data_IF_383260182989
#
_entry.id   IF_383260182989
#
_cell.length_a   1.000
_cell.length_b   1.000
_cell.length_c   1.000
_cell.angle_alpha   90.00
_cell.angle_beta   90.00
_cell.angle_gamma   90.00
#
_symmetry.space_group_name_H-M   'P 1'
#
loop_
_entity.id
_entity.type
_entity.pdbx_description
1 polymer ?
#
# COMPACT_ATOMS: atom_id res chain seq x y z
N UNK A 1 -0.34 -38.72 -0.86
CA UNK A 1 0.59 -37.60 -0.17
C UNK A 1 0.32 -38.07 1.10
N UNK A 2 1.32 -38.06 1.73
CA UNK A 2 1.46 -39.08 3.72
C UNK A 2 0.90 -37.99 4.33
N UNK A 3 0.38 -38.22 5.41
CA UNK A 3 -0.32 -37.28 6.27
C UNK A 3 0.59 -36.89 7.47
N UNK A 4 1.77 -37.41 7.59
CA UNK A 4 2.76 -37.07 8.11
C UNK A 4 3.59 -35.84 7.64
N UNK A 5 3.87 -35.75 6.34
CA UNK A 5 4.20 -34.50 5.68
C UNK A 5 3.33 -33.13 5.89
N UNK A 6 1.82 -33.48 5.50
CA UNK A 6 0.99 -32.48 5.84
C UNK A 6 0.78 -32.33 7.50
N UNK A 7 0.97 -32.29 8.53
CA UNK A 7 1.22 -32.31 9.51
C UNK A 7 2.45 -31.39 10.03
N UNK A 8 3.56 -31.93 9.02
CA UNK A 8 4.76 -31.01 9.34
C UNK A 8 4.77 -29.56 8.60
N UNK A 9 4.26 -29.85 7.51
CA UNK A 9 4.51 -28.42 6.45
C UNK A 9 3.40 -27.54 7.17
N UNK A 10 1.92 -27.63 8.10
CA UNK A 10 0.79 -26.94 8.96
C UNK A 10 1.86 -26.77 9.86
N UNK A 11 2.72 -27.59 10.62
CA UNK A 11 3.09 -26.93 11.66
C UNK A 11 4.13 -25.89 11.66
N UNK A 12 5.22 -26.04 10.56
CA UNK A 12 5.83 -25.05 9.92
C UNK A 12 5.35 -23.14 9.68
N UNK A 13 4.05 -23.77 9.16
CA UNK A 13 3.16 -22.07 8.49
C UNK A 13 2.93 -21.78 9.77
N UNK A 14 2.02 -22.27 10.48
CA UNK A 14 1.48 -22.01 12.22
C UNK A 14 2.71 -21.41 13.00
N UNK A 15 4.36 -21.84 13.01
CA UNK A 15 4.87 -21.53 14.08
C UNK A 15 5.68 -20.34 13.43
N UNK A 16 5.48 -20.26 11.76
CA UNK A 16 6.29 -19.03 11.01
C UNK A 16 5.49 -17.54 11.30
N UNK A 17 4.25 -17.86 11.38
CA UNK A 17 3.27 -16.98 11.47
C UNK A 17 3.25 -16.37 12.85
N UNK A 18 3.33 -17.55 13.64
CA UNK A 18 3.41 -17.01 14.97
C UNK A 18 4.85 -15.58 15.50
N UNK A 19 5.85 -16.38 14.59
CA UNK A 19 7.23 -15.28 14.95
C UNK A 19 6.82 -14.00 14.27
N UNK A 20 6.35 -14.25 12.91
CA UNK A 20 6.14 -13.00 12.04
C UNK A 20 5.24 -11.58 12.60
N UNK A 21 4.40 -12.03 13.86
CA UNK A 21 3.29 -11.65 14.22
C UNK A 21 4.54 -10.73 15.38
N UNK A 22 4.92 -11.51 16.06
CA UNK A 22 5.88 -11.42 17.35
C UNK A 22 6.84 -9.76 16.85
N UNK A 23 7.49 -10.35 15.85
CA UNK A 23 8.04 -9.51 15.40
C UNK A 23 7.14 -7.45 15.38
N UNK A 24 6.03 -8.21 14.41
CA UNK A 24 5.39 -6.83 14.16
C UNK A 24 5.07 -6.30 15.44
N UNK A 25 4.76 -6.55 16.41
CA UNK A 25 4.19 -6.28 17.84
C UNK A 25 5.44 -5.41 18.36
N UNK A 26 6.68 -6.31 18.74
CA UNK A 26 7.93 -5.18 18.78
C UNK A 26 8.02 -4.19 18.38
N UNK A 27 8.00 -4.46 16.66
CA UNK A 27 8.52 -2.98 16.15
C UNK A 27 7.38 -2.09 15.84
N UNK A 28 6.02 -2.26 15.90
CA UNK A 28 5.22 -1.58 16.44
C UNK A 28 5.45 -0.95 17.88
N UNK A 29 6.19 -1.30 19.42
CA UNK A 29 6.25 -1.00 20.52
C UNK A 29 7.70 -0.16 20.21
N UNK A 30 8.67 -0.27 19.38
CA UNK A 30 9.69 0.38 19.57
C UNK A 30 9.45 1.82 18.35
N UNK A 31 8.46 1.80 17.57
CA UNK A 31 7.76 2.62 17.25
C UNK A 31 7.11 3.63 17.25
N UNK A 32 6.21 3.50 18.22
CA UNK A 32 5.24 4.33 19.04
C UNK A 32 5.92 4.79 20.28
N UNK A 33 7.22 4.59 21.19
CA UNK A 33 7.93 5.05 22.05
C UNK A 33 8.95 5.76 21.09
N UNK A 34 9.60 5.42 19.77
CA UNK A 34 10.20 6.44 19.16
C UNK A 34 9.13 7.87 18.80
N UNK A 35 8.22 7.71 18.19
CA UNK A 35 6.93 8.73 18.17
C UNK A 35 6.62 9.16 19.32
N UNK A 36 6.15 9.10 20.30
CA UNK A 36 6.21 9.45 21.67
C UNK A 36 7.08 10.45 22.21
N UNK A 37 8.68 9.70 21.98
CA UNK A 37 9.86 10.28 22.35
C UNK A 37 10.07 11.71 20.96
N UNK A 38 9.74 11.45 20.39
CA UNK A 38 9.69 12.61 19.18
C UNK A 38 9.15 13.68 19.63
N UNK A 39 8.07 13.74 19.62
CA UNK A 39 6.40 14.63 19.78
C UNK A 39 7.02 15.56 20.99
N UNK A 40 7.96 14.80 22.08
CA UNK A 40 7.96 14.97 23.87
C UNK A 40 9.12 15.86 23.40
N UNK A 41 10.28 16.14 22.85
CA UNK A 41 12.10 16.19 22.78
C UNK A 41 12.08 16.66 21.68
N UNK A 42 10.98 17.38 20.50
CA UNK A 42 11.56 17.69 19.25
C UNK A 42 12.74 16.44 18.75
N UNK A 43 12.52 15.52 18.72
CA UNK A 43 13.33 14.54 18.03
C UNK A 43 14.84 14.12 18.95
N UNK A 44 14.93 14.98 19.66
CA UNK A 44 16.10 14.76 20.70
C UNK A 44 16.25 13.76 21.76
N UNK A 45 16.27 12.23 21.23
CA UNK A 45 16.44 11.21 22.37
C UNK A 45 17.35 10.39 21.77
N UNK A 46 17.83 9.59 23.25
CA UNK A 46 19.14 8.48 22.85
C UNK A 46 18.16 7.20 22.60
N UNK A 47 19.51 6.61 21.88
CA UNK A 47 18.92 4.81 21.95
C UNK A 47 18.48 4.15 23.21
N UNK A 48 19.08 4.47 24.73
CA UNK A 48 18.81 4.28 25.86
C UNK A 48 17.26 4.82 26.11
N UNK A 49 16.78 5.81 26.30
CA UNK A 49 15.50 6.30 26.13
C UNK A 49 14.66 5.85 25.60
N UNK A 50 14.90 5.64 24.10
CA UNK A 50 13.78 4.96 23.33
C UNK A 50 13.54 3.45 23.86
N UNK A 51 14.43 2.62 24.17
CA UNK A 51 14.81 0.90 25.08
C UNK A 51 14.05 1.12 26.26
N UNK A 52 14.37 1.98 26.86
CA UNK A 52 13.30 2.14 28.22
C UNK A 52 11.72 2.66 28.02
N UNK A 53 11.46 3.39 26.89
CA UNK A 53 10.20 3.80 26.98
C UNK A 53 9.43 2.56 25.97
N UNK A 54 10.26 1.89 25.21
CA UNK A 54 9.51 1.16 24.61
C UNK A 54 9.58 -0.51 25.59
N UNK A 55 10.20 -0.31 26.61
CA UNK A 55 10.60 -1.55 27.52
C UNK A 55 11.16 -2.57 27.16
N UNK A 56 12.12 -2.09 25.91
CA UNK A 56 13.16 -3.55 25.91
C UNK A 56 14.13 -3.33 26.15
N UNK A 57 15.16 -4.87 25.97
CA UNK A 57 16.31 -4.43 25.61
C UNK A 57 16.64 -3.87 24.22
N UNK A 58 18.85 -3.22 24.37
CA UNK A 58 19.26 -2.97 23.73
C UNK A 58 18.91 -4.21 22.30
N UNK A 59 19.64 -5.72 22.68
CA UNK A 59 19.77 -6.70 22.11
C UNK A 59 18.77 -6.79 21.20
N UNK A 60 17.58 -6.55 21.86
CA UNK A 60 15.96 -6.81 20.94
C UNK A 60 15.79 -5.55 20.21
N UNK A 61 16.44 -4.32 20.40
CA UNK A 61 16.08 -3.38 19.24
C UNK A 61 16.72 -3.46 18.17
N UNK A 62 18.10 -4.36 17.68
CA UNK A 62 19.20 -4.11 17.40
C UNK A 62 18.95 -5.70 16.26
N UNK A 63 17.50 -6.79 16.88
CA UNK A 63 17.23 -7.66 15.85
C UNK A 63 16.15 -7.46 14.92
N UNK A 64 15.63 -5.50 15.31
CA UNK A 64 14.64 -5.23 14.45
C UNK A 64 15.26 -3.68 13.75
N UNK A 65 16.14 -3.28 14.28
CA UNK A 65 15.87 -2.02 13.82
C UNK A 65 17.98 -1.77 13.77
N UNK A 66 18.53 -1.61 12.61
CA UNK A 66 20.02 -1.13 12.55
C UNK A 66 20.48 -0.04 13.54
N UNK A 67 19.20 0.99 13.06
CA UNK A 67 19.69 2.42 13.82
C UNK A 67 18.39 3.06 14.91
N UNK A 68 18.82 3.86 15.59
CA UNK A 68 17.49 4.97 16.23
C UNK A 68 17.29 5.62 14.91
N UNK A 69 18.05 6.04 13.83
CA UNK A 69 17.96 7.37 13.20
C UNK A 69 16.70 6.79 11.92
N UNK A 70 16.55 5.36 12.08
CA UNK A 70 15.49 4.99 11.33
C UNK A 70 14.42 4.42 11.45
N UNK A 71 14.07 4.39 12.75
CA UNK A 71 12.89 3.96 13.54
C UNK A 71 11.54 4.71 13.03
N UNK A 72 11.68 5.80 13.14
CA UNK A 72 10.40 7.07 12.83
C UNK A 72 9.87 6.59 11.28
N UNK A 73 11.18 6.27 10.33
CA UNK A 73 10.62 6.20 9.10
C UNK A 73 9.94 4.74 8.82
N UNK A 74 9.86 4.05 9.55
CA UNK A 74 9.64 2.91 9.93
C UNK A 74 8.14 3.02 9.97
N UNK A 75 7.43 4.55 10.74
CA UNK A 75 6.19 3.97 10.26
C UNK A 75 5.24 4.02 9.58
N UNK A 76 5.48 4.61 8.32
CA UNK A 76 4.68 4.21 7.67
C UNK A 76 4.51 3.09 6.48
N UNK A 77 5.88 2.52 7.00
CA UNK A 77 5.56 1.09 6.25
C UNK A 77 4.70 0.07 7.07
N UNK A 78 5.07 0.24 8.53
CA UNK A 78 4.26 -0.35 9.41
C UNK A 78 2.79 -0.45 9.12
N UNK A 79 2.00 0.57 9.49
CA UNK A 79 1.16 1.07 8.62
C UNK A 79 0.32 0.21 7.58
N UNK A 80 1.22 -0.03 6.89
CA UNK A 80 0.50 -1.10 4.98
C UNK A 80 0.34 -2.48 5.98
N UNK A 81 2.15 -2.59 6.43
CA UNK A 81 1.78 -3.93 7.02
C UNK A 81 1.08 -4.61 8.06
N UNK A 82 0.35 -3.70 9.06
CA UNK A 82 -0.86 -3.85 9.57
C UNK A 82 -2.14 -4.07 8.59
N UNK A 83 -2.32 -3.13 7.95
CA UNK A 83 -3.68 -3.28 7.13
C UNK A 83 -3.07 -4.44 6.44
N UNK A 84 -2.41 -5.51 5.93
CA UNK A 84 -2.33 -6.72 5.48
C UNK A 84 -2.32 -7.44 6.47
N UNK A 85 -2.13 -7.22 7.79
CA UNK A 85 -2.90 -8.49 8.95
C UNK A 85 -4.25 -8.26 9.11
N UNK A 86 -4.77 -7.13 9.46
CA UNK A 86 -6.14 -6.39 9.50
C UNK A 86 -7.22 -7.52 8.19
N UNK A 87 -6.55 -6.81 6.98
CA UNK A 87 -7.33 -7.65 5.81
C UNK A 87 -7.14 -9.19 5.90
N UNK A 88 -6.48 -10.04 6.45
CA UNK A 88 -6.58 -11.15 6.38
C UNK A 88 -7.60 -11.63 7.96
N UNK A 89 -8.05 -11.08 9.03
CA UNK A 89 -9.01 -11.29 9.56
C UNK A 89 -10.63 -11.14 8.91
N UNK A 90 -11.00 -10.36 7.56
CA UNK A 90 -12.04 -10.35 7.34
C UNK A 90 -12.72 -11.31 6.36
N UNK A 91 -13.32 -12.42 7.23
CA UNK A 91 -14.24 -13.47 7.25
C UNK A 91 -14.56 -13.42 5.77
N UNK A 92 -14.82 -12.44 4.59
CA UNK A 92 -15.71 -12.69 3.56
C UNK A 92 -14.86 -11.25 2.38
N UNK A 93 -13.07 -11.09 2.98
CA UNK A 93 -11.91 -10.76 1.91
C UNK A 93 -12.32 -10.52 0.53
N UNK A 94 -11.58 -12.02 0.21
CA UNK A 94 -12.08 -13.07 -0.93
C UNK A 94 -12.98 -12.69 -2.14
N UNK A 95 -14.19 -12.94 -1.30
CA UNK A 95 -15.39 -12.57 -1.94
C UNK A 95 -15.90 -10.85 -2.14
N UNK A 96 -15.00 -10.10 -1.71
CA UNK A 96 -15.17 -8.32 -1.82
C UNK A 96 -14.54 -7.99 -3.42
N UNK A 97 -15.38 -6.62 -3.39
CA UNK A 97 -15.50 -6.30 -4.92
C UNK A 97 -13.32 -5.56 -5.15
N UNK A 98 -13.13 -5.23 -6.33
CA UNK A 98 -11.97 -4.34 -6.38
C UNK A 98 -12.68 -3.19 -5.95
N UNK A 99 -13.29 -2.54 -5.58
CA UNK A 99 -13.42 -1.27 -5.05
C UNK A 99 -13.65 -1.44 -3.43
N UNK A 100 -14.32 -2.60 -2.90
CA UNK A 100 -14.33 -2.85 -1.35
C UNK A 100 -13.06 -3.05 -1.14
N UNK A 101 -11.94 -3.88 -1.46
CA UNK A 101 -11.03 -3.98 -1.17
C UNK A 101 -9.96 -3.01 -0.79
N UNK A 102 -9.84 -2.18 -1.85
CA UNK A 102 -9.37 -0.67 -2.11
C UNK A 102 -9.54 0.52 -1.49
N UNK A 103 -11.13 0.30 -1.33
CA UNK A 103 -11.86 1.12 -0.05
C UNK A 103 -11.46 1.22 1.12
N UNK A 104 -11.36 -0.32 1.29
CA UNK A 104 -10.68 -1.07 2.77
C UNK A 104 -8.99 -0.55 3.06
N UNK A 105 -8.49 -1.02 2.47
CA UNK A 105 -6.71 -0.38 2.61
C UNK A 105 -7.03 0.85 2.62
N UNK A 106 -7.33 1.59 1.90
CA UNK A 106 -7.28 3.61 2.14
C UNK A 106 -8.47 3.59 3.57
N UNK A 107 -9.34 3.48 3.77
CA UNK A 107 -10.14 3.27 5.03
C UNK A 107 -9.19 2.89 6.47
N UNK A 108 -8.67 1.73 6.47
CA UNK A 108 -7.69 1.40 7.27
C UNK A 108 -6.62 2.05 7.75
N UNK A 109 -5.65 2.32 6.66
CA UNK A 109 -4.17 3.52 6.58
C UNK A 109 -5.10 5.04 7.17
N UNK A 110 -6.27 5.29 6.62
CA UNK A 110 -6.68 6.69 7.14
C UNK A 110 -6.81 6.32 8.64
N UNK A 111 -7.27 5.34 9.19
CA UNK A 111 -7.72 5.16 10.74
C UNK A 111 -6.18 5.44 11.33
N UNK A 112 -5.28 4.53 10.88
CA UNK A 112 -3.69 3.99 11.85
C UNK A 112 -2.90 5.36 11.83
N UNK A 113 -2.98 6.26 10.64
CA UNK A 113 -2.33 7.28 10.23
C UNK A 113 -2.89 8.19 11.50
N UNK A 114 -4.18 8.27 11.59
CA UNK A 114 -4.91 9.28 12.45
C UNK A 114 -4.83 8.97 14.04
N UNK A 115 -4.03 7.86 14.22
CA UNK A 115 -3.91 6.97 15.48
C UNK A 115 -2.45 7.83 16.12
N UNK A 116 -1.99 8.32 14.84
CA UNK A 116 -0.40 8.82 15.46
C UNK A 116 -0.66 10.40 14.75
N UNK A 117 -1.92 11.35 14.40
CA UNK A 117 -1.88 12.13 13.77
C UNK A 117 -0.97 13.62 13.37
N UNK A 118 -0.56 14.07 14.90
CA UNK A 118 1.07 14.78 15.23
C UNK A 118 1.97 14.47 14.99
N UNK A 119 1.92 13.68 14.47
CA UNK A 119 3.41 13.04 14.44
C UNK A 119 3.14 12.58 12.67
N UNK A 120 2.23 12.55 12.56
CA UNK A 120 1.98 12.37 10.14
C UNK A 120 2.04 14.07 9.92
N UNK A 121 1.25 14.80 10.02
CA UNK A 121 1.28 16.47 9.94
C UNK A 121 2.47 16.68 10.47
N UNK A 122 3.74 16.32 11.26
CA UNK A 122 5.04 17.10 10.70
C UNK A 122 6.19 16.40 9.90
N UNK A 123 5.88 14.87 10.07
CA UNK A 123 6.67 14.00 8.80
C UNK A 123 6.42 13.57 7.66
N UNK A 124 4.98 13.50 7.19
CA UNK A 124 4.54 12.95 6.19
C UNK A 124 5.10 13.45 4.88
N UNK A 125 5.10 15.38 4.94
CA UNK A 125 5.72 15.86 3.59
C UNK A 125 6.99 15.57 3.28
N UNK A 126 7.92 15.63 4.52
CA UNK A 126 9.24 15.14 3.84
C UNK A 126 9.59 13.67 3.56
N UNK A 127 9.08 12.93 4.80
CA UNK A 127 9.69 11.76 4.86
C UNK A 127 8.66 10.48 3.72
N UNK A 128 7.80 10.89 3.04
CA UNK A 128 6.56 10.40 2.22
C UNK A 128 6.39 11.25 0.94
N UNK A 129 6.00 12.72 0.82
CA UNK A 129 5.11 13.30 -0.38
C UNK A 129 6.80 13.63 -1.24
N UNK A 130 7.54 14.38 -0.44
CA UNK A 130 8.64 14.77 -1.19
C UNK A 130 9.44 14.01 -1.93
N UNK A 131 9.48 12.33 -1.05
CA UNK A 131 10.34 10.98 -1.46
C UNK A 131 9.67 10.04 -2.16
N UNK A 132 10.26 10.10 -3.58
CA UNK A 132 9.56 9.11 -4.50
C UNK A 132 10.58 7.99 -4.28
N UNK A 133 10.06 6.61 -4.11
CA UNK A 133 10.65 5.40 -4.05
C UNK A 133 10.80 4.89 -2.58
N UNK A 134 9.97 5.89 -1.45
CA UNK A 134 10.52 5.33 -0.15
C UNK A 134 10.10 3.12 -0.30
N UNK A 135 9.99 3.03 1.32
CA UNK A 135 9.65 1.73 1.12
C UNK A 135 7.93 1.32 1.12
N UNK A 136 7.69 2.71 2.10
CA UNK A 136 6.13 2.63 2.33
C UNK A 136 5.45 2.96 0.76
N UNK A 137 6.38 3.64 -0.55
CA UNK A 137 5.69 3.45 -1.46
C UNK A 137 5.65 2.34 -2.37
N UNK A 138 6.81 1.41 -2.19
CA UNK A 138 7.03 0.23 -2.64
C UNK A 138 6.15 -0.76 -2.35
N UNK A 139 5.87 -0.59 -0.86
CA UNK A 139 4.97 -1.51 -0.33
C UNK A 139 3.24 -1.23 -0.52
N UNK A 140 2.96 -0.12 -0.65
CA UNK A 140 1.76 0.36 -1.37
C UNK A 140 1.51 -0.25 -2.74
N UNK A 141 2.09 0.22 -3.70
CA UNK A 141 2.72 -0.50 -4.89
C UNK A 141 2.27 -2.10 -4.57
N UNK A 142 2.90 -2.77 -4.22
CA UNK A 142 2.81 -4.12 -3.68
C UNK A 142 1.05 -4.32 -2.99
N UNK A 143 0.90 -3.63 -2.45
CA UNK A 143 -0.61 -4.03 -2.14
C UNK A 143 -1.74 -3.61 -3.20
N UNK A 144 -1.46 -2.34 -4.03
CA UNK A 144 -2.44 -2.19 -5.06
C UNK A 144 -2.02 -3.33 -6.20
N UNK A 145 -1.04 -3.65 -6.38
CA UNK A 145 -0.94 -5.18 -7.31
C UNK A 145 -1.16 -6.55 -7.06
N UNK A 146 -1.34 -6.63 -5.73
CA UNK A 146 -2.08 -7.96 -6.00
C UNK A 146 -3.54 -7.39 -5.01
N UNK A 147 -4.46 -6.34 -4.27
CA UNK A 147 -5.43 -6.26 -4.61
C UNK A 147 -6.05 -6.60 -6.42
N UNK A 148 -5.22 -5.85 -7.39
CA UNK A 148 -5.84 -6.26 -8.55
C UNK A 148 -5.75 -7.43 -9.71
N UNK A 149 -4.59 -8.20 -9.21
CA UNK A 149 -4.28 -9.22 -9.96
C UNK A 149 -5.13 -10.08 -9.13
N UNK A 150 -5.35 -9.90 -8.40
CA UNK A 150 -6.77 -10.90 -7.44
C UNK A 150 -7.64 -10.95 -7.69
N UNK A 151 -8.33 -9.75 -8.79
CA UNK A 151 -9.23 -9.85 -9.39
C UNK A 151 -10.16 -10.20 -10.52
N UNK A 152 -10.87 -11.48 -10.35
CA UNK A 152 -10.89 -12.21 -11.70
C UNK A 152 -12.20 -11.49 -12.76
N UNK A 153 -12.24 -10.27 -12.20
CA UNK A 153 -13.57 -9.93 -13.16
C UNK A 153 -12.77 -9.16 -14.58
N UNK A 154 -11.18 -8.43 -14.32
CA UNK A 154 -10.22 -7.48 -15.23
C UNK A 154 -10.04 -8.77 -16.28
N UNK A 155 -10.72 -8.39 -17.49
CA UNK A 155 -10.59 -9.18 -18.58
C UNK A 155 -9.21 -8.95 -19.26
N UNK A 156 -8.77 -9.88 -19.64
CA UNK A 156 -7.12 -10.60 -20.12
C UNK A 156 -6.36 -9.19 -21.09
N UNK A 157 -6.91 -8.71 -22.02
CA UNK A 157 -6.45 -7.36 -22.53
C UNK A 157 -5.93 -6.46 -21.86
N UNK A 158 -6.82 -5.99 -20.91
CA UNK A 158 -6.86 -5.13 -19.51
C UNK A 158 -5.65 -5.76 -18.94
N UNK A 159 -5.41 -6.50 -18.52
CA UNK A 159 -4.57 -7.64 -17.62
C UNK A 159 -3.24 -7.44 -18.09
N UNK A 160 -3.41 -8.03 -19.13
CA UNK A 160 -1.72 -7.53 -20.29
C UNK A 160 -1.55 -6.12 -20.39
N UNK A 161 -1.95 -4.91 -20.56
CA UNK A 161 -1.64 -3.40 -20.75
C UNK A 161 -1.48 -2.73 -18.99
N UNK A 162 -2.12 -3.51 -18.39
CA UNK A 162 -2.64 -2.77 -17.06
C UNK A 162 -1.75 -2.82 -15.91
N UNK A 163 -2.06 -4.46 -15.77
CA UNK A 163 -1.11 -5.15 -14.55
C UNK A 163 0.58 -5.09 -14.93
N UNK A 164 0.81 -4.18 -14.35
CA UNK A 164 2.44 -4.38 -14.09
C UNK A 164 3.12 -3.15 -13.33
N UNK A 165 4.33 -3.45 -12.66
CA UNK A 165 4.92 -2.52 -11.67
C UNK A 165 4.72 -1.14 -12.33
N UNK A 166 4.79 -0.49 -13.46
CA UNK A 166 4.62 0.78 -13.39
C UNK A 166 2.96 1.52 -13.14
N UNK A 167 1.98 0.40 -13.72
CA UNK A 167 0.69 1.00 -13.32
C UNK A 167 0.65 1.37 -11.56
N UNK A 168 1.18 0.02 -11.13
CA UNK A 168 1.08 -0.21 -9.74
C UNK A 168 1.96 1.13 -9.29
N UNK A 169 3.19 1.31 -9.55
CA UNK A 169 3.85 2.55 -8.80
C UNK A 169 3.06 3.91 -9.31
N UNK A 170 2.40 3.88 -10.17
CA UNK A 170 1.49 4.96 -10.80
C UNK A 170 0.12 5.04 -9.70
N UNK A 171 -0.33 4.22 -9.34
CA UNK A 171 -1.44 4.09 -8.20
C UNK A 171 -1.45 4.25 -7.00
N UNK A 172 0.06 3.88 -6.60
CA UNK A 172 0.95 4.24 -5.03
C UNK A 172 0.95 5.83 -5.37
N UNK A 173 1.56 6.11 -6.08
CA UNK A 173 1.62 7.98 -6.20
C UNK A 173 0.16 8.91 -5.99
N UNK A 174 -1.21 8.19 -7.00
CA UNK A 174 -2.09 8.65 -6.87
C UNK A 174 -2.55 8.59 -5.25
N UNK A 175 -2.33 7.40 -4.83
CA UNK A 175 -2.64 7.12 -3.36
C UNK A 175 -2.25 8.19 -2.33
N UNK A 176 -0.94 8.42 -2.82
CA UNK A 176 -0.43 9.45 -1.90
C UNK A 176 -0.20 10.86 -1.68
N UNK A 177 -1.06 11.31 -3.21
CA UNK A 177 -1.62 12.18 -3.02
C UNK A 177 -3.01 12.28 -2.74
N UNK A 178 -3.57 11.04 -2.42
CA UNK A 178 -5.10 10.85 -1.83
C UNK A 178 -4.95 11.37 0.20
N UNK A 179 -3.62 10.47 0.24
CA UNK A 179 -3.52 10.62 2.05
C UNK A 179 -2.97 12.44 1.95
N UNK A 180 -2.40 12.60 1.26
CA UNK A 180 -1.99 14.24 0.71
C UNK A 180 -3.21 15.64 1.60
N UNK A 181 -4.20 14.90 0.03
CA UNK A 181 -6.02 15.65 0.53
C UNK A 181 -6.22 15.10 1.86
N UNK A 182 -6.29 14.33 2.51
CA UNK A 182 -6.90 13.67 3.51
C UNK A 182 -6.17 14.28 4.64
N UNK A 183 -4.96 14.61 4.73
CA UNK A 183 -4.46 15.37 5.81
C UNK A 183 -4.79 16.77 6.00
N UNK A 184 -5.20 17.44 4.85
CA UNK A 184 -5.66 18.84 4.39
C UNK A 184 -6.72 18.60 4.44
N UNK A 185 -7.66 18.04 4.69
CA UNK A 185 -9.35 17.84 4.74
C UNK A 185 -10.01 18.37 5.99
N UNK A 186 -10.19 19.85 6.27
CA UNK A 186 -10.91 20.09 7.45
C UNK A 186 -12.50 20.16 7.47
N UNK A 187 -13.35 19.02 6.76
CA UNK A 187 -14.66 18.75 6.56
C UNK A 187 -14.72 18.03 8.10
N UNK A 188 -16.12 17.86 8.47
CA UNK A 188 -16.31 17.36 9.37
C UNK A 188 -15.88 15.76 9.71
N UNK A 189 -15.28 14.89 10.10
CA UNK A 189 -14.73 13.48 9.99
C UNK A 189 -14.52 13.03 8.84
N UNK A 190 -13.61 14.14 7.71
CA UNK A 190 -13.08 13.99 7.04
C UNK A 190 -13.67 13.93 5.76
N UNK A 191 -15.03 13.91 5.66
CA UNK A 191 -16.41 13.96 4.53
C UNK A 191 -15.40 13.86 2.85
N UNK A 192 -15.00 14.83 2.75
CA UNK A 192 -14.38 15.20 1.72
C UNK A 192 -13.50 14.15 1.16
N UNK A 193 -12.86 13.90 1.71
CA UNK A 193 -12.42 12.43 1.79
C UNK A 193 -12.41 10.97 1.55
N UNK A 194 -13.55 10.74 2.34
CA UNK A 194 -14.03 9.89 2.47
C UNK A 194 -15.00 9.51 1.07
N UNK A 195 -15.31 10.63 0.73
CA UNK A 195 -16.16 10.75 -0.87
C UNK A 195 -15.30 11.13 -2.37
N UNK A 196 -14.13 11.32 -1.99
CA UNK A 196 -13.07 11.30 -3.02
C UNK A 196 -12.42 9.60 -2.99
N UNK A 197 -12.18 9.04 -1.47
CA UNK A 197 -12.11 7.60 -1.70
C UNK A 197 -12.84 6.73 -2.30
N UNK A 198 -14.32 6.86 -2.36
CA UNK A 198 -15.37 6.19 -2.93
C UNK A 198 -15.83 6.33 -4.47
N UNK A 199 -15.45 7.74 -5.16
CA UNK A 199 -15.48 8.18 -5.99
C UNK A 199 -14.26 7.34 -7.21
N UNK A 200 -12.89 7.01 -6.38
CA UNK A 200 -11.58 6.92 -7.03
C UNK A 200 -11.80 5.66 -6.92
N UNK A 201 -12.45 4.84 -6.14
CA UNK A 201 -12.43 3.45 -6.19
C UNK A 201 -13.17 2.79 -7.01
N UNK A 202 -14.38 3.32 -6.82
CA UNK A 202 -15.50 3.11 -7.54
C UNK A 202 -15.17 3.35 -9.43
N UNK A 203 -14.71 4.24 -9.62
CA UNK A 203 -14.21 5.08 -11.36
C UNK A 203 -12.74 3.98 -11.31
N UNK A 204 -12.28 3.38 -10.35
CA UNK A 204 -10.89 2.04 -11.01
C UNK A 204 -11.46 1.45 -11.22
N UNK A 205 -12.62 0.53 -10.39
CA UNK A 205 -13.22 -0.92 -10.91
C UNK A 205 -13.66 -0.89 -12.16
N UNK A 206 -14.66 0.47 -12.32
CA UNK A 206 -15.19 0.53 -13.75
C UNK A 206 -14.58 0.41 -15.11
N UNK A 207 -13.17 1.18 -14.43
CA UNK A 207 -12.31 1.90 -15.72
C UNK A 207 -12.04 0.08 -15.94
N UNK A 208 -11.45 -0.38 -15.25
CA UNK A 208 -11.10 -2.43 -15.13
C UNK A 208 -11.89 -3.38 -15.54
N UNK A 209 -12.64 -2.97 -14.97
CA UNK A 209 -13.78 -4.02 -15.81
C UNK A 209 -14.60 -3.59 -17.10
N UNK A 210 -13.85 -2.53 -17.50
CA UNK A 210 -15.27 -1.92 -18.71
C UNK A 210 -14.56 -2.42 -20.14
N UNK A 211 -14.91 -2.44 -21.25
CA UNK A 211 -14.01 -2.88 -22.22
C UNK A 211 -13.42 -1.66 -22.94
N UNK A 212 -13.54 -0.50 -22.51
CA UNK A 212 -13.72 1.09 -23.03
C UNK A 212 -11.53 1.14 -23.10
N UNK A 213 -11.02 0.52 -22.32
CA UNK A 213 -9.28 0.38 -22.73
C UNK A 213 -9.23 -0.27 -24.04
N UNK A 214 -9.68 -1.42 -24.54
CA UNK A 214 -9.80 -2.15 -25.55
C UNK A 214 -10.01 -1.59 -26.58
N UNK A 215 -11.31 -0.84 -26.72
CA UNK A 215 -11.96 -0.11 -27.60
C UNK A 215 -11.03 0.70 -27.96
N UNK A 216 -10.61 1.76 -27.38
CA UNK A 216 -9.74 2.68 -27.56
C UNK A 216 -8.60 2.45 -28.25
N UNK A 217 -8.12 1.30 -27.70
CA UNK A 217 -6.91 0.47 -28.72
C UNK A 217 -7.67 0.19 -29.99
N UNK A 218 -8.04 0.09 -30.08
CA UNK A 218 -8.99 -0.68 -31.09
C UNK A 218 -9.14 0.58 -32.50
N UNK A 219 -9.34 1.49 -31.66
CA UNK A 219 -10.03 2.71 -32.30
C UNK A 219 -8.25 3.57 -32.63
N UNK A 220 -7.72 3.31 -31.95
CA UNK A 220 -6.05 3.71 -32.40
C UNK A 220 -5.56 2.71 -33.30
N UNK A 221 -5.40 1.51 -33.41
CA UNK A 221 -5.58 0.43 -34.08
C UNK A 221 -5.81 0.87 -35.59
N UNK A 222 -7.28 1.33 -35.86
CA UNK A 222 -7.91 1.89 -36.83
C UNK A 222 -7.52 2.96 -37.53
N UNK A 223 -7.21 3.93 -37.01
CA UNK A 223 -6.69 5.12 -36.99
C UNK A 223 -5.20 4.95 -37.85
N UNK A 224 -4.18 4.12 -36.95
CA UNK A 224 -3.15 3.99 -37.46
C UNK A 224 -2.96 3.12 -39.43
N UNK A 225 -3.84 1.90 -39.09
CA UNK A 225 -4.20 1.29 -40.72
C UNK A 225 -4.60 2.04 -41.31
N UNK A 226 -5.31 3.09 -40.97
CA UNK A 226 -5.96 3.79 -42.45
C UNK A 226 -5.53 4.96 -42.66
N UNK A 227 -4.15 5.32 -42.19
CA UNK A 227 -3.39 6.34 -42.71
C UNK A 227 -3.70 7.95 -41.71
N UNK A 228 -4.97 7.41 -41.17
CA UNK A 228 -6.11 9.22 -40.55
C UNK A 228 -5.33 9.52 -39.85
N UNK A 229 -4.22 9.06 -38.95
CA UNK A 229 -3.18 9.88 -38.21
C UNK A 229 -1.75 8.99 -38.44
N UNK A 230 -0.87 9.41 -38.80
CA UNK A 230 1.00 9.44 -38.51
C UNK A 230 1.10 9.22 -37.56
N UNK A 231 1.21 8.19 -36.63
CA UNK A 231 2.08 8.33 -35.63
C UNK A 231 3.07 6.97 -35.68
N UNK A 232 3.86 7.86 -35.36
CA UNK A 232 5.29 7.12 -35.24
C UNK A 232 5.73 6.67 -33.73
N UNK A 233 4.67 6.06 -33.22
CA UNK A 233 4.98 5.14 -32.01
C UNK A 233 6.03 4.17 -31.61
N UNK A 234 7.04 3.44 -31.15
CA UNK A 234 6.99 1.97 -30.77
C UNK A 234 6.02 0.69 -30.43
N UNK A 235 5.29 1.37 -29.94
CA UNK A 235 4.10 0.62 -29.56
C UNK A 235 3.50 0.26 -30.56
N UNK A 236 2.94 0.69 -31.43
CA UNK A 236 2.23 0.61 -32.52
C UNK A 236 2.66 -0.90 -33.56
N UNK A 237 4.04 -1.16 -33.66
CA UNK A 237 4.74 -2.02 -34.18
C UNK A 237 4.33 -3.33 -33.14
N UNK A 238 4.55 -3.52 -31.96
CA UNK A 238 3.88 -4.84 -31.46
C UNK A 238 2.24 -5.01 -30.92
N UNK A 239 1.35 -3.85 -31.51
CA UNK A 239 0.34 -4.08 -31.41
C UNK A 239 -0.17 -4.04 -33.18
N UNK A 240 0.05 -4.32 -34.50
CA UNK A 240 -0.22 -4.77 -35.31
C UNK A 240 0.52 -6.15 -35.95
N UNK A 241 1.38 -6.51 -34.90
CA UNK A 241 2.00 -7.90 -35.17
C UNK A 241 1.33 -8.87 -34.79
N UNK A 242 0.03 -8.59 -34.18
CA UNK A 242 -0.59 -10.03 -33.55
C UNK A 242 -2.36 -9.24 -34.04
#
# INVERSE_FOLDING_TARGET
MNIANINKQSSVVVNKGYSMRENLEIRQQIIDAAIDLHITTGGNFTLKQLCQKAKIKQGEFYQQFNSKNQVLGQFYPLCVQRCREMSLQIEAYHSMSLAEKLGNFIYMMFDLLQEQREFVDETFGEMVFQNTGTVFHREVADVIGEILESDPQIPDLQRSFLLNAQMYDVLAKEYIHLLKFWLSDDSQNFEKSMALTDKLVNFLEEVLHSNVIGRAADLLKFFVQNDVVKLNFPLIKWLIQR
#
